data_IF_368500437532
#
_entry.id   IF_368500437532
#
_cell.length_a   1.000
_cell.length_b   1.000
_cell.length_c   1.000
_cell.angle_alpha   90.00
_cell.angle_beta   90.00
_cell.angle_gamma   90.00
#
_symmetry.space_group_name_H-M   'P 1'
#
loop_
_entity.id
_entity.type
_entity.pdbx_description
1 polymer ?
#
# COMPACT_ATOMS: atom_id res chain seq x y z
N UNK A 1 32.29 31.10 31.32
CA UNK A 1 31.89 30.53 29.63
C UNK A 1 30.03 30.05 29.67
N UNK A 2 29.40 30.49 29.77
CA UNK A 2 27.74 29.45 29.35
C UNK A 2 27.56 28.21 28.21
N UNK A 3 27.93 27.45 28.42
CA UNK A 3 27.19 26.16 27.57
C UNK A 3 25.86 26.73 27.57
N UNK A 4 25.32 27.09 26.27
CA UNK A 4 24.16 26.93 25.51
C UNK A 4 23.67 25.94 25.56
N UNK A 5 23.05 24.83 26.13
CA UNK A 5 22.25 24.10 26.19
C UNK A 5 21.06 24.23 24.89
N UNK A 6 21.60 24.09 23.60
CA UNK A 6 20.49 24.02 22.11
C UNK A 6 20.42 22.57 22.92
N UNK A 7 18.69 21.99 22.54
CA UNK A 7 18.46 20.69 22.32
C UNK A 7 17.46 21.06 21.56
N UNK A 8 18.30 20.97 20.29
CA UNK A 8 17.67 20.51 18.83
C UNK A 8 18.11 18.90 18.93
N UNK A 9 16.67 18.42 20.00
CA UNK A 9 16.19 16.75 19.79
C UNK A 9 15.77 16.59 18.08
N UNK A 10 16.46 16.41 16.82
CA UNK A 10 15.88 16.13 15.47
C UNK A 10 14.92 15.33 16.01
N UNK A 11 13.30 15.30 15.98
CA UNK A 11 11.80 14.40 16.00
C UNK A 11 12.50 13.57 15.29
N UNK A 12 12.60 12.18 15.64
CA UNK A 12 12.89 11.31 14.73
C UNK A 12 11.51 10.77 13.59
N UNK A 13 12.15 10.47 12.40
CA UNK A 13 11.18 10.56 11.27
C UNK A 13 9.80 9.72 11.75
N UNK A 14 10.23 8.31 12.33
CA UNK A 14 9.24 7.49 12.75
C UNK A 14 8.24 8.05 13.73
N UNK A 15 8.33 8.89 14.27
CA UNK A 15 7.85 9.67 15.59
C UNK A 15 6.87 10.41 15.06
N UNK A 16 7.55 11.07 14.01
CA UNK A 16 6.56 12.00 12.75
C UNK A 16 5.56 11.49 12.15
N UNK A 17 5.89 10.26 11.45
CA UNK A 17 5.44 9.24 11.20
C UNK A 17 3.99 8.58 11.81
N UNK A 18 4.57 8.17 12.76
CA UNK A 18 3.45 7.57 13.83
C UNK A 18 2.28 8.66 14.23
N UNK A 19 2.81 9.90 14.64
CA UNK A 19 1.91 11.33 15.13
C UNK A 19 0.56 11.81 14.15
N UNK A 20 1.50 11.78 12.94
CA UNK A 20 0.30 12.12 11.89
C UNK A 20 -0.35 10.87 11.25
N UNK A 21 0.05 9.56 11.43
CA UNK A 21 -0.67 8.16 11.41
C UNK A 21 -1.93 7.89 12.41
N UNK A 22 -1.31 8.65 13.76
CA UNK A 22 -2.40 8.76 15.11
C UNK A 22 -3.61 9.86 14.38
N UNK A 23 -2.76 10.90 14.14
CA UNK A 23 -4.28 11.96 13.80
C UNK A 23 -5.15 11.56 12.53
N UNK A 24 -4.50 10.89 11.45
CA UNK A 24 -5.30 9.83 10.70
C UNK A 24 -6.35 9.47 11.18
N UNK A 25 -5.66 8.52 12.04
CA UNK A 25 -6.91 7.96 12.77
C UNK A 25 -8.13 8.09 13.68
N UNK A 26 -7.69 9.14 14.52
CA UNK A 26 -8.43 9.76 15.15
C UNK A 26 -9.72 11.06 14.16
N UNK A 27 -8.66 11.69 12.93
CA UNK A 27 -9.73 12.28 11.84
C UNK A 27 -10.39 11.27 11.07
N UNK A 28 -10.30 9.47 10.89
CA UNK A 28 -11.05 8.44 10.22
C UNK A 28 -12.20 8.40 10.77
N UNK A 29 -11.99 8.55 12.30
CA UNK A 29 -13.25 7.63 13.11
C UNK A 29 -14.01 8.58 13.61
N UNK A 30 -13.41 10.24 13.94
CA UNK A 30 -14.97 10.90 14.01
C UNK A 30 -15.93 11.08 12.27
N UNK A 31 -14.90 11.16 11.54
CA UNK A 31 -15.72 10.97 10.15
C UNK A 31 -16.97 9.83 10.10
N UNK A 32 -16.35 8.44 10.70
CA UNK A 32 -17.06 7.13 10.52
C UNK A 32 -18.15 7.81 11.70
N UNK A 33 -18.22 8.42 12.55
CA UNK A 33 -19.19 8.49 13.47
C UNK A 33 -20.34 9.72 12.82
N UNK A 34 -19.94 10.40 11.52
CA UNK A 34 -20.61 11.75 11.16
C UNK A 34 -21.13 10.58 10.06
N UNK A 35 -20.67 9.69 9.58
CA UNK A 35 -21.25 9.02 8.43
C UNK A 35 -22.95 8.39 8.57
N UNK A 36 -23.36 8.57 7.50
CA UNK A 36 -25.19 7.49 7.91
C UNK A 36 -24.55 6.06 8.36
N UNK A 37 -25.83 5.46 9.05
CA UNK A 37 -25.44 4.48 9.77
C UNK A 37 -25.44 3.66 8.25
N UNK A 38 -25.85 3.05 7.34
CA UNK A 38 -25.59 2.70 5.93
C UNK A 38 -24.87 3.10 5.31
N UNK A 39 -23.78 2.50 4.77
CA UNK A 39 -22.96 3.16 3.22
C UNK A 39 -22.40 1.89 2.68
N UNK A 40 -22.31 2.46 1.42
CA UNK A 40 -21.97 1.09 0.30
C UNK A 40 -20.12 0.31 1.00
N UNK A 41 -20.86 -0.76 0.97
CA UNK A 41 -19.40 -1.35 1.73
C UNK A 41 -18.39 -2.54 0.68
N UNK A 42 -19.73 -2.89 -0.48
CA UNK A 42 -19.03 -3.50 -1.60
C UNK A 42 -19.22 -3.14 -3.23
N UNK A 43 -19.19 -3.16 -3.87
CA UNK A 43 -19.28 -2.97 -5.35
C UNK A 43 -19.06 -3.84 -6.33
N UNK A 44 -19.74 -4.40 -7.38
CA UNK A 44 -19.66 -4.93 -8.44
C UNK A 44 -19.13 -4.70 -9.64
N UNK A 45 -18.29 -5.47 -10.87
CA UNK A 45 -17.41 -5.14 -11.31
C UNK A 45 -18.00 -4.01 -11.90
N UNK A 46 -19.36 -3.45 -12.25
CA UNK A 46 -19.93 -2.41 -12.74
C UNK A 46 -19.66 -0.71 -11.74
N UNK A 47 -19.46 -1.42 -10.86
CA UNK A 47 -19.20 -0.02 -9.95
C UNK A 47 -20.52 0.06 -9.25
N UNK A 48 -21.44 -0.56 -9.37
CA UNK A 48 -22.82 -0.28 -8.12
C UNK A 48 -22.76 -1.20 -7.38
N UNK A 49 -22.92 -0.05 -6.18
CA UNK A 49 -23.02 -0.93 -4.76
C UNK A 49 -24.16 -2.26 -4.64
N UNK A 50 -23.54 -3.26 -4.53
CA UNK A 50 -23.97 -4.30 -4.00
C UNK A 50 -24.53 -5.12 -2.64
N UNK A 51 -23.67 -4.25 -1.92
CA UNK A 51 -23.90 -4.68 -0.40
C UNK A 51 -23.76 -3.10 0.39
N UNK A 52 -24.90 -3.08 1.33
CA UNK A 52 -24.55 -1.78 2.45
C UNK A 52 -24.35 -2.27 3.58
N UNK A 53 -23.23 -1.67 4.27
CA UNK A 53 -23.51 -1.89 5.90
C UNK A 53 -22.71 -1.37 6.34
N UNK A 54 -22.37 -1.47 7.81
CA UNK A 54 -21.67 -0.25 8.62
C UNK A 54 -20.57 0.97 8.12
N UNK A 55 -20.52 2.03 8.54
CA UNK A 55 -19.40 2.67 8.00
C UNK A 55 -18.04 2.14 8.86
N UNK A 56 -18.45 1.58 10.23
CA UNK A 56 -17.46 1.13 11.31
C UNK A 56 -16.24 -0.11 10.40
N UNK A 57 -16.89 -0.76 8.92
CA UNK A 57 -16.19 -1.32 8.20
C UNK A 57 -14.87 -0.80 7.59
N UNK A 58 -14.53 0.39 7.48
CA UNK A 58 -14.03 1.49 7.24
C UNK A 58 -12.64 1.75 7.93
N UNK A 59 -12.73 1.28 9.16
CA UNK A 59 -11.89 1.55 10.66
C UNK A 59 -10.45 0.74 10.63
N UNK A 60 -10.36 -0.62 9.88
CA UNK A 60 -9.09 -0.70 9.73
C UNK A 60 -8.27 0.10 8.61
N UNK A 61 -8.87 0.40 7.95
CA UNK A 61 -8.32 1.61 7.07
C UNK A 61 -7.07 2.72 7.46
N UNK A 62 -7.88 2.85 8.45
CA UNK A 62 -7.44 4.77 9.61
C UNK A 62 -7.05 3.89 10.85
N UNK A 63 -6.65 2.51 11.39
CA UNK A 63 -6.16 2.01 12.44
C UNK A 63 -5.13 0.82 11.87
N UNK A 64 -5.05 0.89 10.86
CA UNK A 64 -3.50 -0.26 10.05
C UNK A 64 -2.60 1.18 9.91
N UNK A 65 -2.64 2.29 9.26
CA UNK A 65 -1.32 3.09 9.17
C UNK A 65 -0.02 3.25 10.14
N UNK A 66 -0.74 3.82 11.79
CA UNK A 66 0.19 3.74 12.70
C UNK A 66 1.11 2.10 12.54
N UNK A 67 0.91 1.13 13.08
CA UNK A 67 1.38 0.48 13.17
C UNK A 67 3.08 -0.28 11.71
N UNK A 68 2.91 0.42 10.87
CA UNK A 68 4.21 0.66 9.92
C UNK A 68 4.80 1.53 10.53
N UNK A 69 4.62 2.84 10.98
CA UNK A 69 5.27 3.41 11.92
C UNK A 69 5.74 2.72 13.38
N UNK A 70 5.25 2.16 13.54
CA UNK A 70 5.36 1.28 15.22
C UNK A 70 6.36 0.54 14.50
N UNK A 71 6.17 -0.27 13.83
CA UNK A 71 7.31 -1.20 12.54
C UNK A 71 8.64 -0.68 12.41
N UNK A 72 8.44 0.85 11.99
CA UNK A 72 10.19 1.46 11.55
C UNK A 72 10.78 1.91 12.95
N UNK A 73 10.12 2.22 14.34
CA UNK A 73 10.56 2.72 15.22
C UNK A 73 11.09 1.00 15.72
N UNK A 74 10.71 -0.20 15.65
CA UNK A 74 11.29 -1.59 16.13
C UNK A 74 12.40 -1.61 15.45
N UNK A 75 12.14 -1.71 14.24
CA UNK A 75 13.43 -1.46 13.32
C UNK A 75 14.38 -1.37 13.43
N UNK A 76 14.07 0.28 14.06
CA UNK A 76 15.60 1.17 14.33
C UNK A 76 16.26 0.92 15.52
N UNK A 77 15.73 -0.04 16.44
CA UNK A 77 16.13 -0.22 18.13
C UNK A 77 16.32 -2.19 17.37
N UNK A 78 16.30 -2.58 16.69
CA UNK A 78 16.43 -4.13 16.68
C UNK A 78 18.17 -4.36 16.03
N UNK A 79 18.72 -4.71 16.81
CA UNK A 79 20.15 -5.14 16.56
C UNK A 79 20.22 -5.95 15.67
N UNK A 80 21.00 -6.27 14.55
CA UNK A 80 21.05 -6.82 13.16
C UNK A 80 20.50 -6.79 12.02
N UNK A 81 19.94 -5.34 11.88
CA UNK A 81 18.96 -4.93 10.51
C UNK A 81 20.61 -4.73 9.83
N UNK A 82 20.38 -4.96 8.53
CA UNK A 82 21.85 -4.33 7.40
C UNK A 82 21.40 -3.07 7.29
N UNK A 83 22.27 -1.62 7.57
CA UNK A 83 22.47 -0.57 7.35
C UNK A 83 21.81 -0.32 5.66
N UNK A 84 22.21 -1.49 4.29
CA UNK A 84 21.49 -1.09 3.57
C UNK A 84 19.63 -0.86 3.13
N UNK A 85 18.96 -2.05 4.38
CA UNK A 85 17.47 -2.35 4.16
C UNK A 85 16.48 -0.88 4.94
N UNK A 86 17.64 0.12 5.36
CA UNK A 86 16.88 0.67 6.20
C UNK A 86 16.02 1.69 5.34
N UNK A 87 16.68 2.49 4.62
CA UNK A 87 16.37 2.98 3.61
C UNK A 87 15.55 2.94 2.55
N UNK A 88 14.81 1.68 1.76
CA UNK A 88 14.08 0.97 1.24
C UNK A 88 12.34 0.69 2.39
N UNK A 89 13.00 0.24 3.60
CA UNK A 89 12.00 -0.49 4.01
C UNK A 89 10.80 1.15 4.84
N UNK A 90 11.68 2.09 5.27
CA UNK A 90 11.37 3.42 5.15
C UNK A 90 10.51 3.93 4.35
N UNK A 91 10.79 3.94 3.09
CA UNK A 91 10.20 4.21 1.94
C UNK A 91 8.80 3.90 1.91
N UNK A 92 9.35 2.44 1.84
CA UNK A 92 7.87 1.32 1.33
C UNK A 92 6.71 1.32 2.55
N UNK A 93 7.71 1.41 4.28
CA UNK A 93 6.21 1.40 4.85
C UNK A 93 5.79 2.43 4.68
N UNK A 94 6.29 3.53 4.95
CA UNK A 94 5.64 5.30 4.53
C UNK A 94 4.41 4.93 3.02
N UNK A 95 5.20 4.48 2.31
CA UNK A 95 4.02 4.29 1.08
C UNK A 95 2.75 3.69 1.40
N UNK A 96 3.21 2.66 1.90
CA UNK A 96 1.90 2.08 2.29
C UNK A 96 1.29 2.36 2.96
N UNK A 97 1.72 2.70 4.33
CA UNK A 97 1.18 3.56 5.10
C UNK A 97 0.06 4.76 5.07
N UNK A 98 0.10 5.30 3.89
CA UNK A 98 -0.09 6.43 3.43
C UNK A 98 -1.25 5.95 2.20
N UNK A 99 -0.49 5.10 1.30
CA UNK A 99 -2.06 4.26 0.00
C UNK A 99 -2.68 3.90 1.50
N UNK A 100 -2.92 3.29 2.54
CA UNK A 100 -3.99 2.46 3.58
C UNK A 100 -4.70 3.73 4.02
N UNK A 101 -3.99 4.53 4.36
CA UNK A 101 -5.01 5.91 5.20
C UNK A 101 -5.38 6.39 3.45
N UNK A 102 -5.00 6.49 2.78
CA UNK A 102 -5.99 7.19 1.10
C UNK A 102 -7.14 6.23 0.70
N UNK A 103 -6.79 5.05 1.23
CA UNK A 103 -8.08 4.04 0.68
C UNK A 103 -8.97 3.96 1.69
N UNK A 104 -8.68 4.14 2.41
CA UNK A 104 -9.52 4.41 4.24
C UNK A 104 -10.36 6.18 3.44
N UNK A 105 -9.69 6.98 3.03
CA UNK A 105 -10.66 8.40 2.91
C UNK A 105 -11.22 8.37 1.50
N UNK A 106 -10.86 7.40 0.53
CA UNK A 106 -11.52 7.40 -0.60
C UNK A 106 -12.88 6.57 -0.31
N UNK A 107 -12.52 5.30 0.72
CA UNK A 107 -14.12 5.03 0.91
C UNK A 107 -15.14 5.82 1.48
N UNK A 108 -14.52 6.10 2.50
CA UNK A 108 -15.67 7.17 3.32
C UNK A 108 -15.81 8.41 2.54
N UNK A 109 -14.94 9.36 1.39
CA UNK A 109 -15.91 10.25 0.86
C UNK A 109 -16.45 10.04 -0.04
N UNK A 110 -15.91 8.69 -0.80
CA UNK A 110 -16.61 8.99 -1.94
C UNK A 110 -18.24 7.69 -1.86
N UNK A 111 -17.42 6.29 -1.11
CA UNK A 111 -18.51 5.18 -1.53
C UNK A 111 -19.23 5.72 -0.24
N UNK A 112 -18.76 6.39 0.69
CA UNK A 112 -19.84 6.53 1.94
C UNK A 112 -20.55 7.68 1.76
N UNK A 113 -21.25 7.90 0.81
CA UNK A 113 -22.17 8.45 0.07
C UNK A 113 -23.23 7.35 -0.68
N UNK A 114 -22.60 6.79 -1.16
CA UNK A 114 -23.73 5.17 -1.81
C UNK A 114 -24.03 5.01 -0.50
N UNK A 115 -25.92 5.34 -0.41
CA UNK A 115 -26.14 4.82 0.31
C UNK A 115 -27.29 3.36 0.23
N UNK A 116 -27.54 3.12 -1.78
CA UNK A 116 -28.75 2.33 -2.24
C UNK A 116 -28.03 1.41 -2.90
N UNK A 117 -28.74 0.46 -3.01
CA UNK A 117 -28.24 -0.79 -3.85
C UNK A 117 -28.06 -0.47 -5.12
N UNK A 118 -27.67 -0.36 -5.78
CA UNK A 118 -27.69 -0.15 -7.26
C UNK A 118 -27.01 1.12 -8.09
N UNK A 119 -26.95 2.10 -6.68
CA UNK A 119 -26.14 3.31 -7.24
C UNK A 119 -24.76 3.25 -7.57
N UNK A 120 -24.35 4.29 -8.34
CA UNK A 120 -22.81 4.09 -8.55
C UNK A 120 -21.89 5.07 -8.10
N UNK A 121 -20.75 4.91 -7.50
CA UNK A 121 -20.15 5.54 -7.20
C UNK A 121 -19.65 6.80 -8.15
N UNK A 122 -19.98 7.95 -7.85
CA UNK A 122 -19.80 8.95 -8.95
C UNK A 122 -18.34 9.45 -8.56
N UNK A 123 -17.08 8.61 -8.99
CA UNK A 123 -15.83 8.53 -8.16
C UNK A 123 -15.54 7.84 -9.86
N UNK A 124 -14.07 8.43 -10.51
CA UNK A 124 -13.53 7.64 -11.72
C UNK A 124 -12.80 6.78 -11.13
N UNK A 125 -12.90 5.90 -9.95
CA UNK A 125 -12.39 4.65 -9.08
C UNK A 125 -11.29 4.34 -9.34
N UNK A 126 -11.35 3.80 -10.70
CA UNK A 126 -10.46 3.22 -11.80
C UNK A 126 -8.62 3.87 -12.12
N UNK A 127 -9.01 5.19 -11.77
CA UNK A 127 -7.88 6.35 -11.59
C UNK A 127 -7.58 6.28 -10.42
N UNK A 128 -8.72 6.78 -9.21
CA UNK A 128 -8.43 7.05 -8.12
C UNK A 128 -7.53 5.70 -7.13
N UNK A 129 -7.73 4.64 -7.72
CA UNK A 129 -7.22 3.18 -6.95
C UNK A 129 -6.06 2.87 -7.92
N UNK A 130 -6.49 2.39 -9.19
CA UNK A 130 -5.24 1.71 -10.09
C UNK A 130 -4.01 2.88 -10.14
N UNK A 131 -3.72 4.12 -10.33
CA UNK A 131 -2.62 4.56 -10.24
C UNK A 131 -2.21 4.34 -8.82
N UNK A 132 -2.39 4.68 -7.62
CA UNK A 132 -1.76 4.67 -6.71
C UNK A 132 -1.19 3.22 -6.19
N UNK A 133 -1.91 2.37 -6.89
CA UNK A 133 -1.21 0.78 -7.01
C UNK A 133 -0.48 0.19 -7.60
N UNK A 134 -0.41 1.30 -8.91
CA UNK A 134 0.87 1.01 -10.12
C UNK A 134 2.02 2.13 -9.71
N UNK A 135 2.04 2.70 -8.79
CA UNK A 135 3.01 3.74 -7.96
C UNK A 135 3.55 2.63 -6.79
N UNK A 136 2.55 1.98 -6.31
CA UNK A 136 3.35 1.34 -5.37
C UNK A 136 4.08 0.02 -5.82
N UNK A 137 3.59 -0.44 -7.07
CA UNK A 137 4.26 -1.48 -7.67
C UNK A 137 5.98 -1.21 -8.56
N UNK A 138 6.22 0.19 -8.95
CA UNK A 138 6.98 1.27 -9.41
C UNK A 138 7.84 1.42 -7.79
N UNK A 139 7.34 1.55 -6.73
CA UNK A 139 8.08 1.57 -5.69
C UNK A 139 8.58 0.42 -5.70
N UNK A 140 7.74 -0.34 -5.05
CA UNK A 140 8.66 -1.69 -4.36
C UNK A 140 9.45 -2.25 -5.41
N UNK A 141 9.10 -2.38 -6.57
CA UNK A 141 10.35 -2.85 -7.82
C UNK A 141 11.58 -2.08 -8.02
N UNK A 142 11.94 -0.64 -7.63
CA UNK A 142 12.62 0.35 -7.36
C UNK A 142 13.80 -0.43 -6.63
N UNK A 143 12.98 -0.66 -5.96
CA UNK A 143 13.82 -0.86 -4.08
C UNK A 143 14.04 -2.82 -4.12
N UNK A 144 13.51 -3.33 -4.71
CA UNK A 144 14.06 -5.02 -4.54
C UNK A 144 15.41 -5.22 -4.61
N UNK A 145 15.73 -5.06 -5.85
CA UNK A 145 17.00 -5.21 -6.03
C UNK A 145 17.91 -4.88 -5.02
N UNK A 146 17.85 -3.69 -4.51
CA UNK A 146 18.81 -3.04 -3.35
C UNK A 146 18.58 -4.24 -2.02
N UNK A 147 17.68 -4.52 -1.32
CA UNK A 147 16.90 -5.08 -0.27
C UNK A 147 18.06 -6.08 -0.36
N UNK A 148 18.80 -6.34 0.49
CA UNK A 148 20.20 -7.51 1.26
C UNK A 148 18.91 -8.76 2.04
N UNK A 149 19.66 -9.90 2.03
CA UNK A 149 18.30 -10.71 2.44
C UNK A 149 18.23 -10.49 3.90
N UNK A 150 16.69 -10.62 4.18
CA UNK A 150 16.48 -10.76 5.82
C UNK A 150 14.79 -11.14 6.25
N UNK A 151 13.92 -11.22 6.91
CA UNK A 151 13.27 -11.75 7.21
C UNK A 151 11.93 -10.60 7.16
N UNK A 152 11.88 -9.06 6.99
CA UNK A 152 11.13 -8.47 7.18
C UNK A 152 10.59 -8.33 5.93
N UNK A 153 11.13 -7.58 4.51
CA UNK A 153 11.01 -7.04 3.38
C UNK A 153 11.69 -8.17 2.22
N UNK A 154 10.70 -8.37 1.24
CA UNK A 154 11.67 -9.12 -0.04
C UNK A 154 10.09 -9.98 -0.42
N UNK A 155 10.81 -10.97 -1.54
CA UNK A 155 9.98 -11.65 -2.14
C UNK A 155 10.63 -13.55 -0.82
N UNK A 156 10.29 -14.11 -0.17
CA UNK A 156 10.09 -14.68 1.14
C UNK A 156 9.98 -16.05 0.23
N UNK A 157 10.46 -16.84 -0.28
CA UNK A 157 10.26 -18.66 -0.41
C UNK A 157 11.86 -19.16 0.71
N UNK A 158 11.29 -20.18 0.86
CA UNK A 158 12.73 -21.25 1.16
C UNK A 158 13.97 -21.37 0.77
N UNK A 159 13.82 -21.32 -0.83
CA UNK A 159 15.06 -21.04 -1.93
C UNK A 159 15.70 -19.31 -1.64
N UNK A 160 14.86 -18.77 -1.58
CA UNK A 160 15.24 -16.89 -1.67
C UNK A 160 16.26 -16.61 0.08
N UNK A 161 15.60 -17.29 1.26
CA UNK A 161 16.42 -17.41 2.35
C UNK A 161 17.13 -18.00 2.67
N UNK A 162 17.49 -19.00 1.72
CA UNK A 162 18.36 -19.91 1.92
C UNK A 162 20.03 -19.17 1.08
N UNK A 163 19.65 -18.60 0.54
CA UNK A 163 20.82 -18.33 -0.49
C UNK A 163 20.99 -16.92 -0.70
N UNK A 164 22.15 -16.17 -0.45
CA UNK A 164 22.14 -14.46 -0.88
C UNK A 164 22.33 -14.57 -2.47
N UNK A 165 22.80 -15.56 -3.03
CA UNK A 165 22.68 -15.34 -4.36
C UNK A 165 21.33 -16.01 -5.08
N UNK A 166 20.74 -16.62 -4.46
CA UNK A 166 19.11 -17.05 -5.64
C UNK A 166 18.19 -15.26 -4.58
N UNK A 167 18.64 -15.02 -3.57
CA UNK A 167 17.44 -13.89 -3.14
C UNK A 167 18.39 -12.76 -3.95
N UNK A 168 19.46 -12.00 -4.15
CA UNK A 168 19.70 -11.03 -5.01
C UNK A 168 19.28 -11.36 -6.68
N UNK A 169 19.47 -12.34 -7.03
CA UNK A 169 19.01 -12.85 -8.42
C UNK A 169 17.50 -12.52 -8.80
N UNK A 170 16.43 -13.06 -7.63
CA UNK A 170 14.97 -13.08 -7.96
C UNK A 170 14.46 -11.81 -7.75
N UNK A 171 15.34 -11.09 -6.30
CA UNK A 171 14.91 -9.97 -6.13
C UNK A 171 15.26 -8.14 -7.74
N UNK A 172 16.28 -8.74 -7.90
CA UNK A 172 16.77 -7.75 -9.54
C UNK A 172 15.55 -8.22 -10.67
N UNK A 173 15.22 -9.66 -10.68
CA UNK A 173 14.07 -9.74 -12.23
C UNK A 173 13.41 -9.40 -11.55
N UNK A 174 12.53 -9.82 -10.68
CA UNK A 174 10.90 -9.20 -9.89
C UNK A 174 11.05 -7.63 -9.84
N UNK A 175 12.17 -6.94 -9.82
CA UNK A 175 12.39 -5.86 -9.38
C UNK A 175 12.19 -4.79 -10.86
N UNK A 176 12.38 -5.53 -11.69
CA UNK A 176 12.08 -5.09 -13.74
C UNK A 176 10.90 -5.36 -13.46
N UNK A 177 10.44 -6.37 -13.11
CA UNK A 177 9.18 -6.52 -13.47
C UNK A 177 7.99 -6.14 -13.33
N UNK A 178 8.40 -5.75 -11.55
CA UNK A 178 7.25 -4.95 -10.98
C UNK A 178 7.04 -3.32 -11.22
N UNK A 179 8.16 -2.70 -11.74
CA UNK A 179 8.27 -1.41 -12.30
C UNK A 179 7.15 -1.47 -13.54
N UNK A 180 7.52 -2.83 -14.73
CA UNK A 180 6.74 -2.76 -15.71
C UNK A 180 5.63 -3.15 -15.13
N UNK A 181 5.35 -4.21 -14.43
CA UNK A 181 3.49 -4.09 -14.47
C UNK A 181 3.16 -2.50 -13.42
N UNK A 182 3.76 -1.77 -13.09
CA UNK A 182 2.97 -0.68 -12.47
C UNK A 182 2.89 0.55 -13.11
N UNK A 183 4.13 0.73 -14.34
CA UNK A 183 3.95 1.77 -15.92
C UNK A 183 2.84 1.06 -16.35
N UNK A 184 2.67 -0.50 -16.70
CA UNK A 184 1.34 -0.58 -17.15
C UNK A 184 0.11 -0.28 -16.55
N UNK A 185 0.11 -0.41 -15.55
CA UNK A 185 -1.41 -0.09 -14.50
C UNK A 185 -1.53 1.30 -14.47
N UNK A 186 -0.59 1.86 -14.75
CA UNK A 186 -1.07 3.84 -14.93
C UNK A 186 -1.05 3.95 -16.29
N UNK A 187 -0.55 3.33 -17.42
CA UNK A 187 -1.40 3.66 -18.43
C UNK A 187 -2.72 2.43 -19.13
N UNK A 188 -2.73 1.70 -18.35
CA UNK A 188 -3.86 1.33 -18.34
C UNK A 188 -4.65 2.00 -17.43
N UNK A 189 -4.69 2.54 -16.92
CA UNK A 189 -5.84 3.43 -16.32
C UNK A 189 -6.16 4.66 -16.93
N UNK A 190 -5.00 5.51 -17.62
CA UNK A 190 -5.30 6.10 -18.61
C UNK A 190 -6.00 6.38 -19.52
N UNK A 191 -5.54 4.67 -20.14
CA UNK A 191 -6.66 4.20 -21.41
C UNK A 191 -8.06 3.78 -21.35
N UNK A 192 -8.32 4.11 -19.92
CA UNK A 192 -9.83 3.52 -19.33
C UNK A 192 -10.63 5.28 -19.44
N UNK A 193 -9.93 6.22 -19.44
CA UNK A 193 -10.15 7.37 -19.04
C UNK A 193 -10.76 7.84 -20.57
N UNK A 194 -9.92 7.89 -21.51
CA UNK A 194 -10.26 8.17 -23.00
C UNK A 194 -11.01 7.00 -23.89
N UNK A 195 -11.13 5.81 -23.25
CA UNK A 195 -11.99 4.70 -23.76
C UNK A 195 -13.67 4.54 -22.84
N UNK A 196 -13.42 5.29 -22.14
CA UNK A 196 -14.70 5.87 -20.86
C UNK A 196 -15.20 4.05 -20.54
N UNK A 197 -14.08 3.05 -20.40
CA UNK A 197 -14.22 1.83 -19.42
C UNK A 197 -13.82 1.69 -18.36
N UNK A 198 -13.41 0.42 -17.65
CA UNK A 198 -13.13 0.61 -16.31
C UNK A 198 -11.89 -1.37 -16.31
N UNK A 199 -12.68 -1.75 -17.09
CA UNK A 199 -12.00 -3.05 -17.87
C UNK A 199 -10.42 -3.59 -17.59
N UNK A 200 -9.82 -1.89 -18.60
CA UNK A 200 -8.62 -2.40 -19.11
C UNK A 200 -7.49 -2.11 -17.14
N UNK A 201 -7.76 -1.47 -16.77
CA UNK A 201 -6.86 -0.91 -15.30
C UNK A 201 -7.21 -2.71 -14.68
N UNK A 202 -8.65 -2.43 -14.42
CA UNK A 202 -8.58 -4.00 -13.35
C UNK A 202 -8.03 -4.96 -13.81
N UNK A 203 -8.06 -5.49 -15.48
CA UNK A 203 -8.01 -6.62 -15.76
C UNK A 203 -6.41 -6.41 -15.83
N UNK A 204 -5.89 -5.83 -16.25
CA UNK A 204 -3.96 -5.62 -15.70
C UNK A 204 -3.94 -6.06 -14.57
N UNK A 205 -4.72 -5.19 -13.39
CA UNK A 205 -4.25 -5.30 -11.89
C UNK A 205 -4.43 -6.76 -11.83
N UNK A 206 -5.93 -7.29 -12.27
CA UNK A 206 -5.55 -8.79 -11.88
C UNK A 206 -4.46 -9.63 -12.23
N UNK A 207 -4.21 -9.46 -13.35
CA UNK A 207 -3.47 -10.19 -14.59
C UNK A 207 -1.80 -10.03 -13.89
N UNK A 208 -1.26 -8.85 -13.49
CA UNK A 208 -0.61 -8.58 -12.14
C UNK A 208 -0.05 -9.27 -11.21
N UNK A 209 -1.03 -9.23 -10.06
CA UNK A 209 -1.31 -10.27 -9.19
C UNK A 209 -1.43 -11.58 -9.44
N UNK A 210 -1.69 -11.82 -9.78
CA UNK A 210 -1.81 -13.91 -10.81
C UNK A 210 -0.65 -14.07 -11.06
N UNK A 211 0.07 -13.31 -12.07
CA UNK A 211 1.89 -13.43 -12.42
C UNK A 211 2.53 -13.35 -11.24
N UNK A 212 2.33 -12.59 -10.72
CA UNK A 212 2.78 -12.63 -9.54
C UNK A 212 2.94 -13.55 -8.18
N UNK A 213 2.01 -14.40 -8.08
CA UNK A 213 1.65 -15.29 -7.22
C UNK A 213 2.11 -16.69 -8.04
N UNK A 214 2.25 -16.75 -9.11
CA UNK A 214 2.17 -18.10 -10.38
C UNK A 214 4.07 -17.83 -10.28
N UNK A 215 4.82 -16.50 -10.04
CA UNK A 215 6.59 -16.68 -10.09
C UNK A 215 6.68 -16.97 -8.47
N UNK A 216 5.79 -17.11 -7.56
CA UNK A 216 6.33 -17.20 -6.06
C UNK A 216 5.66 -18.25 -5.81
N UNK A 217 4.81 -19.29 -7.00
CA UNK A 217 4.98 -20.23 -6.14
C UNK A 217 5.78 -21.23 -6.33
N UNK A 218 5.99 -22.63 -5.31
CA UNK A 218 6.92 -23.62 -5.38
C UNK A 218 6.85 -24.12 -6.82
N UNK A 219 8.03 -24.52 -7.28
CA UNK A 219 8.44 -25.33 -8.76
C UNK A 219 8.21 -26.87 -8.10
N UNK A 220 7.47 -27.70 -8.89
CA UNK A 220 7.53 -28.77 -8.48
C UNK A 220 8.74 -29.52 -8.78
N UNK A 221 9.96 -29.07 -9.07
CA UNK A 221 11.17 -29.34 -9.22
C UNK A 221 12.22 -29.25 -8.63
N UNK A 222 11.58 -28.47 -7.18
CA UNK A 222 12.36 -28.07 -5.94
C UNK A 222 12.30 -28.91 -5.07
#
# INVERSE_FOLDING_TARGET
>A
MKKKFFLSKKISYPVVLLAATLLNAVLGIVFICLSPDRVAVHFNAAFEADKLGSPWMYLPAFVLPPFAAVGLIFENVRKGQKPQNRKPLKIILTFIAVLIGYMGWLMLVWCGKVSEIGQKAEAPLYILVCVPMGMMFIIMGNYLPVIKRNGTLGIKTPSTLASDYVWAQTHRVMGKVWVVMGIGEILAALADTFAKTEFISFGWLAASIVGCLLYTSPSPRD
#
